data_IF_235256176756
#
_entry.id   IF_235256176756
#
_cell.length_a   1.000
_cell.length_b   1.000
_cell.length_c   1.000
_cell.angle_alpha   90.00
_cell.angle_beta   90.00
_cell.angle_gamma   90.00
#
_symmetry.space_group_name_H-M   'P 1'
#
loop_
_entity.id
_entity.type
_entity.pdbx_description
1 polymer ?
#
# COMPACT_ATOMS: atom_id res chain seq x y z
N UNK A 1 -3.96 9.62 1.43
CA UNK A 1 -3.08 11.36 0.73
C UNK A 1 -2.49 10.49 -0.49
N UNK A 2 -2.64 11.84 -1.19
CA UNK A 2 -2.53 12.12 -2.99
C UNK A 2 -1.12 12.78 -2.97
N UNK A 3 -0.13 12.10 -3.74
CA UNK A 3 0.77 12.87 -3.86
C UNK A 3 0.90 13.89 -5.17
N UNK A 4 1.30 15.01 -4.72
CA UNK A 4 1.40 16.35 -5.96
C UNK A 4 2.48 16.30 -6.83
N UNK A 5 2.33 16.38 -8.48
CA UNK A 5 3.00 16.12 -8.87
C UNK A 5 4.37 17.17 -8.98
N UNK A 6 5.40 17.28 -8.11
CA UNK A 6 6.39 18.35 -8.01
C UNK A 6 7.34 17.42 -9.04
N UNK A 7 7.84 18.52 -10.56
CA UNK A 7 9.04 18.03 -11.13
C UNK A 7 10.19 18.58 -10.36
N UNK A 8 11.20 17.72 -9.93
CA UNK A 8 12.56 17.77 -9.58
C UNK A 8 12.70 18.34 -8.46
N UNK A 9 11.99 17.87 -7.49
CA UNK A 9 12.26 18.21 -5.91
C UNK A 9 12.78 16.80 -5.59
N UNK A 10 13.99 16.59 -4.64
CA UNK A 10 13.84 15.70 -3.90
C UNK A 10 13.26 15.78 -2.63
N UNK A 11 12.01 16.38 -2.33
CA UNK A 11 10.94 16.15 -1.49
C UNK A 11 9.89 16.39 -2.03
N UNK A 12 9.00 15.25 -1.48
CA UNK A 12 7.30 15.31 -2.04
C UNK A 12 6.65 16.01 -1.57
N UNK A 13 5.70 16.58 -1.63
CA UNK A 13 4.58 16.94 -1.13
C UNK A 13 2.84 16.36 -1.14
N UNK A 14 2.36 15.75 0.03
CA UNK A 14 1.17 14.93 0.03
C UNK A 14 -0.02 15.25 0.50
N UNK A 15 -1.11 15.40 0.49
CA UNK A 15 -2.02 15.79 0.62
C UNK A 15 -3.17 15.08 0.63
N UNK A 16 -3.99 15.06 2.37
CA UNK A 16 -5.55 14.43 2.39
C UNK A 16 -6.11 15.32 1.71
N UNK A 17 -7.12 14.94 0.58
CA UNK A 17 -8.77 15.80 0.39
C UNK A 17 -9.21 16.07 1.19
N UNK A 18 -9.61 14.65 2.65
CA UNK A 18 -10.84 14.33 3.32
C UNK A 18 -10.28 15.38 4.28
N UNK A 19 -8.98 15.05 5.21
CA UNK A 19 -9.08 15.89 6.26
C UNK A 19 -8.58 17.21 6.30
N UNK A 20 -7.49 17.53 4.59
CA UNK A 20 -6.63 18.83 4.98
C UNK A 20 -5.50 18.54 5.49
N UNK A 21 -4.67 16.95 5.67
CA UNK A 21 -3.58 17.06 6.60
C UNK A 21 -2.87 17.42 5.22
N UNK A 22 -1.46 18.38 5.22
CA UNK A 22 -0.13 18.37 4.59
C UNK A 22 1.05 17.86 5.06
N UNK A 23 1.91 17.30 4.22
CA UNK A 23 2.75 16.54 4.42
C UNK A 23 4.29 16.40 3.62
N UNK A 24 5.11 17.01 4.14
CA UNK A 24 6.13 17.36 3.03
C UNK A 24 7.61 16.01 3.13
N UNK A 25 7.74 15.14 2.28
CA UNK A 25 8.51 13.74 2.63
C UNK A 25 9.85 14.00 1.73
N UNK A 26 11.27 13.85 2.30
CA UNK A 26 12.09 13.55 1.57
C UNK A 26 12.45 12.34 2.10
N UNK A 27 12.52 11.11 1.34
CA UNK A 27 12.72 9.61 1.26
C UNK A 27 14.21 8.92 1.41
N UNK A 28 15.02 9.83 0.56
CA UNK A 28 16.60 9.74 0.52
C UNK A 28 17.58 11.04 0.25
N UNK A 29 18.73 10.80 0.62
CA UNK A 29 19.83 9.72 1.88
C UNK A 29 19.09 9.81 2.94
N UNK A 30 18.64 10.41 3.84
CA UNK A 30 17.84 9.88 4.86
C UNK A 30 16.53 10.63 4.63
N UNK A 31 15.73 9.59 5.38
CA UNK A 31 14.61 9.79 5.78
C UNK A 31 13.76 10.92 6.17
N UNK A 32 13.26 12.10 6.01
CA UNK A 32 12.58 12.87 6.96
C UNK A 32 11.36 13.38 6.65
N UNK A 33 10.39 14.11 6.83
CA UNK A 33 9.31 14.17 7.33
C UNK A 33 8.18 15.28 7.92
N UNK A 34 8.00 16.42 7.21
CA UNK A 34 7.46 17.23 8.13
C UNK A 34 5.94 16.85 7.91
N UNK A 35 4.80 17.87 8.84
CA UNK A 35 3.86 18.09 8.86
C UNK A 35 3.56 19.31 8.62
N UNK A 36 3.10 19.65 7.63
CA UNK A 36 2.81 21.45 6.94
C UNK A 36 1.73 21.58 7.67
N UNK A 37 0.47 20.94 7.31
CA UNK A 37 -0.96 21.21 8.22
C UNK A 37 -1.11 19.99 8.82
N UNK A 38 -1.78 19.81 10.28
CA UNK A 38 -2.09 18.64 10.98
C UNK A 38 -2.96 18.09 10.25
N UNK A 39 -4.28 18.56 9.66
CA UNK A 39 -5.44 18.53 9.43
C UNK A 39 -6.16 17.36 10.69
N UNK A 40 -7.21 16.93 10.29
CA UNK A 40 -7.89 15.54 11.27
C UNK A 40 -6.89 14.60 11.95
N UNK A 41 -6.37 14.74 12.77
CA UNK A 41 -5.20 13.75 13.52
C UNK A 41 -5.67 12.21 14.13
N UNK A 42 -6.76 12.47 13.43
CA UNK A 42 -7.94 11.18 14.18
C UNK A 42 -8.17 10.10 12.37
N UNK A 43 -7.77 10.53 11.85
CA UNK A 43 -8.17 10.32 10.32
C UNK A 43 -7.19 9.54 10.34
N UNK A 44 -7.26 7.94 9.60
CA UNK A 44 -6.39 7.22 9.04
C UNK A 44 -5.94 7.31 7.53
N UNK A 45 -4.91 7.39 7.24
CA UNK A 45 -4.18 7.96 5.89
C UNK A 45 -3.38 6.94 5.16
N UNK A 46 -3.98 6.48 4.14
CA UNK A 46 -3.62 5.74 3.30
C UNK A 46 -3.14 6.80 1.51
N UNK A 47 -1.92 6.32 1.57
CA UNK A 47 -1.14 7.03 0.25
C UNK A 47 -0.23 6.01 -0.69
N UNK A 48 -0.13 6.05 -1.65
CA UNK A 48 1.00 5.57 -2.41
C UNK A 48 1.55 6.39 -3.86
N UNK A 49 3.10 5.72 -3.60
CA UNK A 49 3.64 6.25 -4.90
C UNK A 49 3.97 4.99 -6.29
N UNK A 50 3.19 5.62 -7.54
CA UNK A 50 3.34 4.85 -8.52
C UNK A 50 2.10 4.22 -9.27
N UNK A 51 0.51 5.41 -8.81
CA UNK A 51 -0.57 5.33 -8.97
C UNK A 51 -1.64 3.64 -9.02
N UNK A 52 -0.83 3.10 -8.03
CA UNK A 52 -1.46 2.30 -7.71
C UNK A 52 -3.00 1.94 -6.54
N UNK A 53 -4.04 2.42 -7.68
CA UNK A 53 -5.13 2.31 -7.11
C UNK A 53 -5.75 1.62 -6.36
N UNK A 54 -5.74 1.29 -5.22
CA UNK A 54 -6.65 -0.21 -4.77
C UNK A 54 -7.74 0.16 -4.53
N UNK A 55 -8.30 -0.69 -6.46
CA UNK A 55 -9.71 -0.69 -6.55
C UNK A 55 -10.33 -1.91 -6.20
N UNK A 56 -11.55 -1.66 -6.21
CA UNK A 56 -12.46 -2.92 -5.12
C UNK A 56 -11.77 -4.63 -6.12
N UNK A 57 -11.25 -5.45 -5.56
CA UNK A 57 -10.79 -6.57 -6.12
C UNK A 57 -12.48 -7.24 -5.83
N UNK A 58 -13.08 -7.60 -6.59
CA UNK A 58 -13.89 -8.51 -6.79
C UNK A 58 -13.16 -10.07 -6.77
N UNK A 59 -13.51 -10.37 -5.91
CA UNK A 59 -12.64 -12.21 -5.99
C UNK A 59 -14.05 -12.82 -6.61
N UNK A 60 -13.84 -12.60 -8.02
CA UNK A 60 -14.56 -13.99 -8.52
C UNK A 60 -14.43 -15.08 -8.29
N UNK A 61 -14.90 -16.27 -7.67
CA UNK A 61 -15.08 -17.64 -7.25
C UNK A 61 -14.97 -18.80 -8.22
N UNK A 62 -14.08 -18.84 -8.94
CA UNK A 62 -13.70 -19.55 -9.31
C UNK A 62 -12.63 -21.00 -8.50
N UNK A 63 -13.13 -21.10 -7.60
CA UNK A 63 -12.53 -21.72 -5.94
C UNK A 63 -11.50 -22.78 -6.39
N UNK A 64 -12.78 -23.83 -7.03
CA UNK A 64 -12.40 -25.13 -6.88
C UNK A 64 -10.89 -26.01 -7.25
N UNK A 65 -10.46 -25.35 -8.99
CA UNK A 65 -9.76 -25.85 -9.63
C UNK A 65 -7.99 -24.89 -9.41
N UNK A 66 -8.62 -23.66 -9.18
CA UNK A 66 -7.48 -22.58 -8.76
C UNK A 66 -6.57 -23.03 -7.32
N UNK A 67 -7.49 -23.34 -6.43
CA UNK A 67 -7.04 -23.86 -5.25
C UNK A 67 -6.20 -24.87 -5.35
N UNK A 68 -6.89 -26.29 -5.63
CA UNK A 68 -6.00 -27.22 -6.02
C UNK A 68 -4.68 -26.91 -7.46
N UNK A 69 -4.96 -26.24 -7.95
CA UNK A 69 -3.42 -26.29 -8.66
C UNK A 69 -2.55 -24.81 -7.45
N UNK A 70 -2.85 -24.04 -6.98
CA UNK A 70 -2.51 -23.37 -5.84
C UNK A 70 -1.54 -24.09 -4.81
N UNK A 71 -2.52 -24.83 -4.46
CA UNK A 71 -1.93 -25.93 -2.97
C UNK A 71 -0.67 -27.06 -3.77
N UNK A 72 -1.08 -27.42 -5.23
CA UNK A 72 -0.21 -27.98 -5.51
C UNK A 72 1.17 -27.61 -5.74
N UNK A 73 1.37 -25.93 -6.64
CA UNK A 73 2.54 -25.35 -6.74
C UNK A 73 3.30 -24.97 -5.54
N UNK A 74 2.34 -24.63 -4.09
CA UNK A 74 3.42 -24.43 -2.64
C UNK A 74 3.62 -25.88 -2.30
N UNK A 75 3.06 -27.01 -2.65
CA UNK A 75 3.83 -28.62 -2.03
C UNK A 75 4.97 -28.80 -2.82
N UNK A 76 5.17 -28.60 -4.21
CA UNK A 76 6.18 -27.95 -5.50
C UNK A 76 7.28 -27.12 -4.42
N UNK A 77 6.78 -26.61 -3.88
CA UNK A 77 7.92 -25.41 -3.48
C UNK A 77 7.88 -25.56 -1.98
N UNK A 78 7.79 -26.71 -1.22
CA UNK A 78 8.34 -26.85 -0.03
C UNK A 78 6.84 -26.04 1.24
N UNK A 79 6.22 -25.64 0.20
CA UNK A 79 5.35 -24.83 1.41
C UNK A 79 4.47 -25.17 1.95
N UNK A 80 3.86 -25.68 2.99
CA UNK A 80 3.18 -26.66 3.84
C UNK A 80 2.04 -25.65 3.96
N UNK A 81 0.45 -25.59 3.01
CA UNK A 81 -0.08 -24.45 3.42
C UNK A 81 -1.26 -25.24 4.72
N UNK A 82 -1.02 -26.18 4.95
CA UNK A 82 -1.77 -26.43 6.36
C UNK A 82 -1.00 -26.24 8.21
N UNK A 83 0.35 -25.73 7.59
CA UNK A 83 1.17 -25.40 8.97
C UNK A 83 1.57 -26.80 8.77
N UNK A 84 2.63 -26.69 10.02
CA UNK A 84 3.23 -28.11 10.69
C UNK A 84 1.83 -28.81 11.43
N UNK A 85 2.04 -29.60 11.14
CA UNK A 85 0.78 -30.80 12.17
C UNK A 85 1.13 -30.79 13.75
N UNK A 86 0.34 -30.18 14.47
CA UNK A 86 0.52 -30.63 16.01
C UNK A 86 0.73 -31.51 16.46
#
# INVERSE_FOLDING_TARGET
>A
MVLEPEADSDTERWTCPTCGRVMVVRWFPEFEHVIVRAGDEQAIHTGGKGGAEVGSVAVVAEEGERERAHREWLAENGIAWDGPAA
#
